data_IF_705722944027
#
_entry.id   IF_705722944027
#
_cell.length_a   1.000
_cell.length_b   1.000
_cell.length_c   1.000
_cell.angle_alpha   90.00
_cell.angle_beta   90.00
_cell.angle_gamma   90.00
#
_symmetry.space_group_name_H-M   'P 1'
#
loop_
_entity.id
_entity.type
_entity.pdbx_description
1 polymer ?
#
# COMPACT_ATOMS: atom_id res chain seq x y z
N UNK A 1 11.86 23.40 -32.62
CA UNK A 1 10.83 23.64 -32.99
C UNK A 1 9.80 22.01 -33.33
N UNK A 2 9.19 21.48 -32.96
CA UNK A 2 8.01 21.68 -31.92
C UNK A 2 7.72 20.61 -31.61
N UNK A 3 7.20 20.27 -30.40
CA UNK A 3 5.85 20.13 -29.58
C UNK A 3 5.08 19.04 -30.31
N UNK A 4 4.86 17.87 -29.38
CA UNK A 4 4.10 16.74 -29.75
C UNK A 4 3.42 16.58 -27.94
N UNK A 5 2.98 17.48 -27.70
CA UNK A 5 1.73 17.29 -26.48
C UNK A 5 0.44 16.95 -26.34
N UNK A 6 -0.07 16.25 -27.10
CA UNK A 6 -1.61 15.65 -27.06
C UNK A 6 -1.74 14.12 -26.64
N UNK A 7 -2.14 14.08 -24.51
CA UNK A 7 -3.35 13.33 -24.25
C UNK A 7 -3.60 13.85 -23.09
N UNK A 8 -4.27 14.83 -22.92
CA UNK A 8 -5.14 14.90 -22.39
C UNK A 8 -6.42 15.18 -22.54
N UNK A 9 -7.53 13.79 -21.95
CA UNK A 9 -8.88 14.16 -21.99
C UNK A 9 -9.42 12.57 -21.15
N UNK A 10 -9.76 12.84 -20.43
CA UNK A 10 -11.19 12.51 -20.53
C UNK A 10 -11.76 13.24 -18.73
N UNK A 11 -12.41 14.09 -18.54
CA UNK A 11 -13.58 14.12 -17.34
C UNK A 11 -14.85 14.38 -17.73
N UNK A 12 -15.68 13.04 -17.55
CA UNK A 12 -17.05 12.99 -18.17
C UNK A 12 -18.23 13.39 -16.80
N UNK A 13 -18.20 14.80 -16.62
CA UNK A 13 -19.97 15.01 -16.73
C UNK A 13 -20.71 14.33 -15.99
N UNK A 14 -21.02 14.87 -15.19
CA UNK A 14 -22.39 15.04 -13.88
C UNK A 14 -22.28 15.78 -13.30
N UNK A 15 -23.37 16.25 -13.78
CA UNK A 15 -24.08 17.85 -13.89
C UNK A 15 -25.76 16.86 -13.43
N UNK A 16 -26.38 17.01 -12.04
CA UNK A 16 -27.88 17.45 -11.86
C UNK A 16 -28.19 18.54 -11.25
N UNK A 17 -29.18 19.16 -11.60
CA UNK A 17 -29.32 20.69 -10.93
C UNK A 17 -30.96 20.73 -10.31
N UNK A 18 -30.36 22.21 -9.69
CA UNK A 18 -31.74 22.87 -9.27
C UNK A 18 -32.73 22.26 -7.77
N UNK A 19 -32.47 23.27 -6.79
CA UNK A 19 -33.80 23.94 -5.96
C UNK A 19 -32.70 24.75 -5.47
N UNK A 20 -33.30 26.14 -6.03
CA UNK A 20 -33.29 27.70 -5.47
C UNK A 20 -34.17 28.15 -4.28
N UNK A 21 -33.81 28.29 -2.95
CA UNK A 21 -34.72 28.80 -2.18
C UNK A 21 -34.08 30.32 -1.72
N UNK A 22 -35.30 31.24 -2.06
CA UNK A 22 -34.93 32.05 -1.43
C UNK A 22 -34.96 32.37 0.24
N UNK A 23 -34.10 33.56 0.72
CA UNK A 23 -34.51 34.53 1.79
C UNK A 23 -33.84 35.93 2.28
N UNK A 24 -34.47 37.00 1.55
CA UNK A 24 -34.15 37.77 2.04
C UNK A 24 -32.83 38.75 2.76
N UNK A 25 -32.17 40.12 1.97
CA UNK A 25 -31.41 40.87 2.72
C UNK A 25 -31.82 41.09 4.07
N UNK A 26 -30.86 41.46 5.00
CA UNK A 26 -30.93 42.72 6.17
C UNK A 26 -30.06 42.95 6.05
N UNK A 27 -29.83 44.56 5.72
CA UNK A 27 -28.70 45.45 5.81
C UNK A 27 -28.45 46.01 6.67
N UNK A 28 -27.09 46.94 7.53
CA UNK A 28 -26.46 47.27 8.26
C UNK A 28 -25.61 46.57 9.43
N UNK A 29 -24.78 46.89 9.93
CA UNK A 29 -23.81 48.08 10.36
C UNK A 29 -22.82 47.91 10.36
N UNK A 30 -22.10 48.82 10.03
CA UNK A 30 -20.50 49.14 10.67
C UNK A 30 -19.50 48.36 11.11
N UNK A 31 -17.70 49.24 10.93
CA UNK A 31 -16.96 48.88 11.28
C UNK A 31 -15.64 48.93 10.29
N UNK A 32 -15.54 49.88 9.91
CA UNK A 32 -13.88 50.51 9.27
C UNK A 32 -12.76 49.97 10.27
N UNK A 33 -12.28 49.22 10.48
CA UNK A 33 -10.91 48.74 11.47
C UNK A 33 -10.19 48.06 11.00
N UNK A 34 -9.10 48.03 10.32
CA UNK A 34 -7.87 47.60 9.99
C UNK A 34 -7.30 47.35 11.68
N UNK A 35 -7.10 45.92 12.05
CA UNK A 35 -6.13 45.81 13.03
C UNK A 35 -5.39 44.39 12.96
N UNK A 36 -4.78 45.07 13.39
CA UNK A 36 -3.21 43.91 13.37
C UNK A 36 -3.11 42.84 14.34
N UNK A 37 -3.11 41.61 13.63
CA UNK A 37 -2.45 40.49 14.67
C UNK A 37 -2.90 40.43 15.68
N UNK A 38 -3.43 39.44 16.44
CA UNK A 38 -3.56 39.12 17.59
C UNK A 38 -3.57 37.09 17.24
N UNK A 39 -2.39 36.64 16.57
CA UNK A 39 -2.42 35.46 16.35
C UNK A 39 -2.92 34.50 17.56
N UNK A 40 -4.17 34.38 18.08
CA UNK A 40 -4.51 32.78 18.79
C UNK A 40 -4.42 31.65 17.36
N UNK A 41 -2.88 30.82 18.22
CA UNK A 41 -3.11 29.62 17.49
C UNK A 41 -4.06 28.61 17.53
N UNK A 42 -5.44 29.26 17.11
CA UNK A 42 -6.69 27.98 17.41
C UNK A 42 -6.07 26.82 16.44
N UNK A 43 -5.60 26.10 17.35
CA UNK A 43 -5.42 24.22 16.14
C UNK A 43 -6.70 23.85 15.61
N UNK A 44 -6.52 24.10 14.53
CA UNK A 44 -6.96 23.87 13.24
C UNK A 44 -8.35 22.22 13.70
N UNK A 45 -9.94 22.53 13.74
CA UNK A 45 -10.25 21.48 14.11
C UNK A 45 -9.97 20.03 13.21
N UNK A 46 -10.27 18.79 13.61
CA UNK A 46 -9.88 17.48 12.94
C UNK A 46 -10.75 17.44 11.80
N UNK A 47 -11.54 18.23 11.57
CA UNK A 47 -12.46 18.51 10.33
C UNK A 47 -12.08 19.84 9.73
N UNK A 48 -11.22 20.60 10.00
CA UNK A 48 -10.69 22.18 9.37
C UNK A 48 -9.96 21.83 7.95
N UNK A 49 -9.20 21.15 7.78
CA UNK A 49 -8.43 20.58 6.72
C UNK A 49 -9.05 20.41 5.84
N UNK A 50 -8.85 20.91 4.51
CA UNK A 50 -9.19 20.21 3.33
C UNK A 50 -8.19 18.93 3.10
N UNK A 51 -6.88 19.24 3.15
CA UNK A 51 -5.79 18.84 2.53
C UNK A 51 -5.04 18.29 3.79
N UNK A 52 -4.13 17.01 3.80
CA UNK A 52 -3.92 16.29 4.61
C UNK A 52 -3.97 16.31 6.12
N UNK A 53 -5.34 15.62 6.39
CA UNK A 53 -6.15 15.53 7.48
C UNK A 53 -5.13 14.63 8.77
N UNK A 54 -5.61 15.03 10.06
CA UNK A 54 -5.03 14.28 10.68
C UNK A 54 -4.14 12.65 11.04
N UNK A 55 -5.98 11.95 10.55
CA UNK A 55 -6.26 10.68 10.00
C UNK A 55 -5.38 10.41 8.61
N UNK A 56 -4.74 11.33 8.28
CA UNK A 56 -4.05 10.87 6.54
C UNK A 56 -3.46 9.74 6.71
N UNK A 57 -2.52 8.93 7.37
CA UNK A 57 -2.34 8.01 7.52
C UNK A 57 -2.63 6.80 8.84
N UNK A 58 -3.03 5.45 8.08
CA UNK A 58 -3.54 4.56 8.69
C UNK A 58 -2.30 3.45 8.57
N UNK A 59 -2.29 2.10 9.18
CA UNK A 59 -1.57 1.05 8.74
C UNK A 59 -0.93 0.09 9.94
N UNK A 60 -0.85 -0.86 9.21
CA UNK A 60 0.09 -1.44 10.01
C UNK A 60 1.42 -2.24 10.08
N UNK A 61 2.05 -2.58 10.83
CA UNK A 61 3.46 -3.58 10.29
C UNK A 61 3.54 -4.81 11.07
N UNK A 62 4.04 -5.94 10.71
CA UNK A 62 3.88 -7.24 11.47
C UNK A 62 5.26 -7.87 11.00
N UNK A 63 5.74 -9.08 12.24
CA UNK A 63 6.40 -9.39 11.84
C UNK A 63 6.62 -10.48 12.58
N UNK A 64 6.82 -11.62 11.35
CA UNK A 64 6.45 -13.07 11.72
C UNK A 64 8.00 -13.91 12.07
N UNK A 65 7.64 -14.78 12.34
CA UNK A 65 9.03 -16.12 12.39
C UNK A 65 7.83 -17.37 12.31
N UNK A 66 8.52 -17.94 11.41
CA UNK A 66 8.70 -19.27 10.84
C UNK A 66 9.16 -20.31 11.26
N UNK A 67 8.49 -21.46 12.18
CA UNK A 67 9.19 -22.03 13.08
C UNK A 67 10.02 -23.69 11.77
N UNK A 68 10.73 -23.70 12.38
CA UNK A 68 11.34 -25.16 11.59
C UNK A 68 10.32 -25.85 10.92
N UNK A 69 10.50 -26.81 9.44
CA UNK A 69 9.38 -27.21 8.56
C UNK A 69 8.16 -27.02 8.02
N UNK A 70 8.11 -25.04 8.22
CA UNK A 70 6.93 -24.16 8.08
C UNK A 70 7.56 -23.03 7.84
N UNK A 71 8.97 -23.14 6.88
CA UNK A 71 9.09 -21.66 5.96
C UNK A 71 8.04 -21.06 5.09
N UNK A 72 8.56 -19.90 4.61
CA UNK A 72 7.87 -19.28 3.71
C UNK A 72 8.38 -19.70 2.42
N UNK A 73 7.74 -20.28 1.33
CA UNK A 73 7.81 -20.71 0.16
C UNK A 73 7.40 -19.18 -0.90
N UNK A 74 8.52 -18.89 -0.98
CA UNK A 74 8.08 -17.94 -2.20
C UNK A 74 8.30 -18.44 -3.87
N UNK A 75 8.50 -18.68 -3.85
CA UNK A 75 8.30 -20.22 -5.33
C UNK A 75 9.29 -19.55 -6.38
N UNK A 76 10.63 -18.89 -5.63
CA UNK A 76 11.33 -19.10 -6.19
C UNK A 76 12.73 -19.58 -6.61
N UNK A 77 12.62 -20.66 -5.89
CA UNK A 77 13.33 -22.28 -6.01
C UNK A 77 12.04 -23.22 -6.11
N UNK A 78 12.74 -24.72 -6.55
CA UNK A 78 11.92 -25.19 -6.65
C UNK A 78 11.73 -26.06 -5.25
N UNK A 79 11.13 -26.84 -4.62
CA UNK A 79 10.92 -27.46 -3.66
C UNK A 79 11.90 -28.76 -4.00
N UNK A 80 12.34 -29.17 -4.45
CA UNK A 80 13.46 -30.17 -4.79
C UNK A 80 14.42 -29.51 -4.57
N UNK A 81 14.91 -28.05 -4.67
CA UNK A 81 15.98 -27.81 -4.72
C UNK A 81 17.43 -28.32 -4.03
N UNK A 82 17.03 -29.04 -2.99
CA UNK A 82 18.42 -29.96 -2.67
C UNK A 82 18.78 -30.86 -3.01
N UNK A 83 18.04 -31.67 -4.33
CA UNK A 83 18.69 -32.47 -5.16
C UNK A 83 20.21 -31.95 -5.72
N UNK A 84 20.00 -30.66 -6.02
CA UNK A 84 21.39 -29.86 -6.38
C UNK A 84 22.25 -29.52 -5.89
N UNK A 85 22.15 -29.73 -4.78
CA UNK A 85 23.20 -29.50 -3.37
C UNK A 85 23.34 -29.61 -2.00
N UNK A 86 22.25 -30.43 -1.66
CA UNK A 86 21.56 -30.57 -0.17
C UNK A 86 21.78 -29.16 0.29
N UNK A 87 22.05 -29.46 1.84
CA UNK A 87 22.76 -28.56 2.75
C UNK A 87 23.27 -26.83 2.01
N UNK A 88 24.37 -27.33 0.29
CA UNK A 88 24.87 -26.39 0.01
C UNK A 88 24.32 -26.03 -1.09
N UNK A 89 22.53 -26.28 -1.52
CA UNK A 89 22.46 -26.09 -2.68
C UNK A 89 22.31 -24.59 -2.81
N UNK A 90 22.42 -24.20 -4.10
CA UNK A 90 22.94 -22.58 -4.83
C UNK A 90 21.19 -21.99 -4.80
N UNK A 91 20.15 -22.72 -4.79
CA UNK A 91 19.08 -22.55 -4.47
C UNK A 91 18.56 -22.36 -3.01
N UNK A 92 18.34 -21.24 -2.41
CA UNK A 92 18.19 -20.83 -0.77
C UNK A 92 17.33 -20.59 0.07
N UNK A 93 16.51 -19.98 -0.94
CA UNK A 93 15.18 -18.64 -0.51
C UNK A 93 13.93 -19.30 -0.10
N UNK A 94 14.23 -20.13 0.69
CA UNK A 94 13.18 -20.40 2.26
C UNK A 94 13.10 -19.40 2.93
N UNK A 95 12.07 -18.28 3.07
CA UNK A 95 12.36 -18.01 4.10
C UNK A 95 11.88 -18.15 5.59
N UNK A 96 12.74 -17.47 6.66
CA UNK A 96 12.34 -17.66 8.26
C UNK A 96 11.27 -17.06 9.20
N UNK A 97 12.00 -15.40 8.59
CA UNK A 97 11.43 -14.05 8.88
C UNK A 97 10.94 -13.49 7.85
N UNK A 98 9.44 -13.07 7.74
CA UNK A 98 8.69 -11.67 7.74
C UNK A 98 8.34 -10.86 7.84
N UNK A 99 8.91 -9.43 7.49
CA UNK A 99 8.46 -7.89 7.96
C UNK A 99 7.53 -8.03 6.66
N UNK A 100 6.42 -7.46 7.07
CA UNK A 100 5.29 -6.90 6.35
C UNK A 100 4.20 -5.83 6.92
N UNK A 101 4.03 -5.02 5.92
CA UNK A 101 2.99 -3.98 6.47
C UNK A 101 1.96 -3.44 5.05
N UNK A 102 1.19 -2.92 5.78
CA UNK A 102 0.30 -1.82 4.98
C UNK A 102 0.43 -0.34 5.31
N UNK A 103 0.34 0.52 4.21
CA UNK A 103 0.46 2.14 4.82
C UNK A 103 -0.11 2.55 3.70
N UNK A 104 -1.50 3.29 4.47
CA UNK A 104 -2.80 3.48 3.73
C UNK A 104 -2.85 5.60 3.23
N UNK A 105 -3.00 5.88 2.90
CA UNK A 105 -2.57 7.59 2.48
C UNK A 105 -4.12 8.00 2.61
N UNK A 106 -4.91 8.93 2.95
CA UNK A 106 -5.82 9.48 2.56
C UNK A 106 -5.04 10.84 2.58
N UNK A 107 -5.35 11.46 1.36
CA UNK A 107 -4.79 12.86 0.87
C UNK A 107 -5.85 14.07 1.58
N UNK A 108 -7.49 13.74 1.18
CA UNK A 108 -8.66 14.80 1.35
C UNK A 108 -8.90 14.56 2.71
N UNK A 109 -9.38 15.52 3.47
CA UNK A 109 -10.04 15.87 4.65
C UNK A 109 -11.81 16.10 4.55
N UNK A 110 -11.98 16.62 3.53
CA UNK A 110 -13.36 17.00 3.40
C UNK A 110 -13.82 17.02 2.06
N UNK A 111 -15.35 16.95 1.59
CA UNK A 111 -15.69 16.72 0.25
C UNK A 111 -15.72 14.85 -0.12
N UNK A 112 -16.17 14.58 -1.30
CA UNK A 112 -16.42 13.28 -1.87
C UNK A 112 -15.31 12.78 -1.86
N UNK A 113 -13.95 13.01 -2.06
CA UNK A 113 -12.79 12.61 -2.49
C UNK A 113 -11.90 12.15 -0.65
N UNK A 114 -12.78 12.44 0.06
CA UNK A 114 -12.60 11.56 1.38
C UNK A 114 -12.20 10.48 1.58
N UNK A 115 -13.18 9.76 0.55
CA UNK A 115 -13.01 8.18 0.81
C UNK A 115 -12.20 7.62 -0.66
N UNK A 116 -11.06 8.86 -1.01
CA UNK A 116 -10.29 7.82 -1.94
C UNK A 116 -9.29 7.60 -1.05
N UNK A 117 -8.51 6.54 -0.97
CA UNK A 117 -7.35 6.43 -0.49
C UNK A 117 -6.24 5.73 -1.85
N UNK A 118 -5.03 5.89 -1.15
CA UNK A 118 -4.00 5.18 -1.89
C UNK A 118 -3.17 4.31 -0.66
N UNK A 119 -2.63 3.23 -1.18
CA UNK A 119 -1.78 2.43 -0.02
C UNK A 119 -0.83 1.48 -1.04
N UNK A 120 0.85 1.75 0.22
CA UNK A 120 1.30 0.57 -0.41
C UNK A 120 1.72 -0.32 0.42
N UNK A 121 1.58 -1.94 0.48
CA UNK A 121 1.93 -2.83 1.29
C UNK A 121 3.50 -3.71 1.03
N UNK A 122 4.33 -3.28 1.76
CA UNK A 122 5.91 -3.89 1.28
C UNK A 122 5.45 -5.39 1.96
N UNK A 123 6.26 -6.06 1.66
CA UNK A 123 6.72 -7.79 2.42
C UNK A 123 8.37 -7.53 2.41
N UNK A 124 8.85 -7.74 3.36
CA UNK A 124 10.46 -8.55 2.99
C UNK A 124 10.73 -9.77 3.66
N UNK A 125 11.29 -10.00 2.90
CA UNK A 125 11.70 -11.89 3.46
C UNK A 125 13.47 -12.11 3.67
N UNK A 126 13.71 -13.06 5.02
CA UNK A 126 15.05 -13.10 5.27
C UNK A 126 14.63 -14.68 5.64
N UNK A 127 15.79 -15.24 5.17
CA UNK A 127 16.04 -16.66 5.51
C UNK A 127 17.24 -17.45 4.56
N UNK A 128 17.46 -18.98 5.10
CA UNK A 128 18.80 -19.51 4.13
C UNK A 128 18.53 -20.62 4.72
N UNK A 129 16.94 -21.40 3.86
CA UNK A 129 16.75 -22.65 4.52
C UNK A 129 16.53 -23.33 2.81
N UNK A 130 17.29 -24.23 2.93
CA UNK A 130 16.60 -25.83 2.00
C UNK A 130 15.83 -26.46 2.45
N UNK A 131 14.36 -26.61 2.17
CA UNK A 131 13.66 -27.72 2.31
C UNK A 131 14.55 -29.46 2.82
N UNK A 132 13.97 -29.87 3.63
CA UNK A 132 14.45 -30.74 3.93
C UNK A 132 15.95 -31.36 4.56
N UNK A 133 16.61 -29.97 3.93
CA UNK A 133 18.06 -30.35 4.19
C UNK A 133 19.13 -29.44 5.04
N UNK A 134 18.22 -28.19 4.98
CA UNK A 134 18.94 -26.60 5.69
C UNK A 134 17.90 -26.13 6.54
N UNK A 135 18.24 -25.96 8.00
CA UNK A 135 16.94 -25.13 8.63
C UNK A 135 18.33 -24.35 9.40
N UNK A 136 18.44 -22.75 8.70
CA UNK A 136 19.28 -21.95 9.65
C UNK A 136 17.99 -20.95 10.32
N UNK A 137 18.80 -20.24 11.14
CA UNK A 137 18.60 -18.90 11.74
C UNK A 137 18.69 -17.81 11.38
N UNK A 138 19.44 -17.90 10.20
CA UNK A 138 20.07 -16.54 9.81
C UNK A 138 19.25 -15.44 9.43
N UNK A 139 18.54 -14.05 9.45
CA UNK A 139 17.90 -13.29 9.00
C UNK A 139 19.07 -12.96 7.30
N UNK A 140 19.00 -13.51 7.00
CA UNK A 140 19.88 -13.46 5.29
C UNK A 140 19.08 -12.92 4.23
N UNK A 141 18.96 -11.40 3.57
CA UNK A 141 18.01 -11.12 2.90
C UNK A 141 17.86 -11.96 1.48
N UNK A 142 16.01 -12.39 1.33
CA UNK A 142 15.93 -12.58 0.18
C UNK A 142 14.96 -12.03 -0.91
N UNK A 143 14.53 -11.00 -0.47
CA UNK A 143 13.93 -9.57 -0.80
C UNK A 143 12.76 -9.56 -0.74
N UNK A 144 12.11 -8.46 -1.51
CA UNK A 144 10.89 -7.43 -1.52
C UNK A 144 10.25 -7.83 -1.87
N UNK A 145 8.63 -8.12 -1.24
CA UNK A 145 7.31 -7.87 -2.54
C UNK A 145 7.02 -6.43 -2.32
N UNK A 146 6.60 -5.97 -3.06
CA UNK A 146 6.50 -4.77 -3.42
C UNK A 146 4.83 -4.46 -4.04
N UNK A 147 3.78 -4.36 -3.54
CA UNK A 147 2.16 -3.41 -3.64
C UNK A 147 1.75 -2.75 -3.79
N UNK A 148 0.95 -2.15 -4.41
CA UNK A 148 0.60 -0.61 -4.15
C UNK A 148 -1.21 -1.05 -4.80
N UNK A 149 -2.20 0.08 -3.89
CA UNK A 149 -3.05 0.10 -4.78
C UNK A 149 -3.94 0.92 -4.38
N UNK A 150 -4.51 1.61 -5.08
CA UNK A 150 -6.12 2.89 -4.61
C UNK A 150 -7.37 2.06 -4.64
N UNK A 151 -8.47 2.86 -3.72
CA UNK A 151 -9.80 2.52 -3.68
C UNK A 151 -10.49 3.63 -2.89
N UNK A 152 -11.72 2.89 -2.73
CA UNK A 152 -12.78 4.33 -2.49
C UNK A 152 -13.26 3.41 -1.07
N UNK A 153 -13.71 4.03 -0.54
CA UNK A 153 -14.49 3.95 0.54
C UNK A 153 -15.81 3.70 0.61
N UNK A 154 -16.89 2.73 0.67
CA UNK A 154 -17.72 2.68 0.47
C UNK A 154 -18.55 2.64 1.92
N UNK A 155 -19.90 2.62 1.79
CA UNK A 155 -20.90 2.45 3.24
C UNK A 155 -20.55 1.16 4.43
N UNK A 156 -20.88 1.73 5.26
CA UNK A 156 -20.63 0.38 6.31
C UNK A 156 -19.44 -0.08 6.60
N UNK A 157 -18.34 0.19 5.99
CA UNK A 157 -16.81 -0.23 6.51
C UNK A 157 -16.36 -1.04 5.27
N UNK A 158 -17.25 -0.95 3.93
CA UNK A 158 -16.87 -1.62 2.86
C UNK A 158 -15.90 -1.41 1.80
N UNK A 159 -14.74 -1.57 0.84
CA UNK A 159 -14.03 -0.61 0.31
C UNK A 159 -14.05 -1.24 -0.78
N UNK A 160 -13.63 -0.71 -1.93
CA UNK A 160 -13.38 -1.51 -3.25
C UNK A 160 -12.56 -1.16 -3.76
N UNK A 161 -11.20 -1.92 -3.24
CA UNK A 161 -9.70 -1.89 -4.10
C UNK A 161 -9.14 -2.27 -5.50
N UNK A 162 -8.38 -1.74 -5.76
CA UNK A 162 -7.32 -1.68 -7.29
C UNK A 162 -5.95 -1.83 -6.36
N UNK A 163 -5.52 -3.30 -6.58
CA UNK A 163 -3.62 -3.60 -6.02
C UNK A 163 -3.56 -4.23 -7.68
N UNK A 164 -2.07 -3.77 -7.54
CA UNK A 164 -0.96 -3.99 -8.13
C UNK A 164 0.31 -4.68 -7.40
N UNK A 165 0.18 -6.56 -7.65
CA UNK A 165 1.08 -6.33 -6.97
C UNK A 165 2.43 -6.70 -7.90
N UNK A 166 3.98 -6.00 -7.68
CA UNK A 166 5.03 -6.32 -8.21
C UNK A 166 5.99 -7.86 -8.30
N UNK A 167 6.57 -7.68 -9.19
CA UNK A 167 7.83 -9.13 -9.48
C UNK A 167 8.43 -8.64 -8.12
N UNK A 168 8.41 -9.96 -7.09
CA UNK A 168 9.12 -10.21 -6.09
C UNK A 168 10.95 -9.44 -6.44
N UNK A 169 11.53 -8.44 -5.67
CA UNK A 169 12.61 -8.10 -6.01
C UNK A 169 14.00 -8.92 -5.17
N UNK A 170 14.63 -9.78 -6.25
CA UNK A 170 15.38 -10.78 -4.88
C UNK A 170 17.00 -9.59 -4.44
N UNK A 171 17.35 -9.80 -3.38
CA UNK A 171 18.29 -9.22 -2.84
C UNK A 171 19.58 -9.76 -2.12
N UNK A 172 21.05 -8.86 -2.77
CA UNK A 172 22.03 -9.70 -2.30
C UNK A 172 22.64 -10.79 -2.59
N UNK A 173 23.02 -11.94 -2.39
CA UNK A 173 23.74 -12.85 -3.34
C UNK A 173 22.48 -13.99 -4.78
N UNK A 174 21.19 -13.09 -3.77
CA UNK A 174 20.20 -14.30 -4.91
C UNK A 174 19.63 -13.29 -6.03
N UNK A 175 20.47 -12.54 -6.26
CA UNK A 175 20.21 -11.62 -7.53
C UNK A 175 20.49 -11.96 -9.01
N UNK A 176 21.19 -13.06 -8.98
CA UNK A 176 21.13 -13.90 -9.97
C UNK A 176 20.98 -15.24 -10.36
N UNK A 177 21.02 -15.76 -11.12
CA UNK A 177 20.65 -17.47 -11.72
C UNK A 177 21.73 -18.18 -10.78
N UNK A 178 20.28 -18.97 -9.83
CA UNK A 178 20.84 -19.80 -8.32
C UNK A 178 20.90 -21.47 -9.28
N UNK A 179 20.93 -21.28 -10.21
CA UNK A 179 20.81 -22.80 -11.35
C UNK A 179 19.62 -23.53 -11.63
N UNK A 180 19.61 -24.90 -11.67
CA UNK A 180 18.51 -25.44 -12.17
C UNK A 180 17.41 -25.62 -11.46
N UNK A 181 17.69 -25.13 -9.85
CA UNK A 181 16.19 -25.03 -9.15
C UNK A 181 16.03 -23.69 -9.48
N UNK A 182 15.89 -22.78 -9.71
CA UNK A 182 16.06 -21.59 -10.06
C UNK A 182 14.85 -21.43 -11.28
N UNK A 183 13.68 -20.90 -10.46
CA UNK A 183 12.04 -20.93 -11.13
C UNK A 183 11.80 -19.59 -11.73
N UNK A 184 12.85 -18.30 -11.37
CA UNK A 184 12.89 -16.94 -11.87
C UNK A 184 12.03 -16.42 -10.91
N UNK A 185 11.41 -14.97 -11.65
CA UNK A 185 10.31 -14.27 -10.66
C UNK A 185 8.75 -14.20 -11.31
N UNK A 186 8.36 -15.52 -11.78
CA UNK A 186 7.25 -16.18 -12.25
C UNK A 186 6.29 -17.19 -11.45
N UNK A 187 7.10 -16.89 -10.26
CA UNK A 187 5.82 -17.78 -8.89
C UNK A 187 4.81 -16.74 -8.29
N UNK A 188 4.27 -17.16 -7.68
CA UNK A 188 3.06 -16.97 -6.55
C UNK A 188 2.72 -15.20 -6.56
N UNK A 189 4.09 -14.56 -5.99
CA UNK A 189 4.44 -13.08 -6.27
C UNK A 189 4.97 -12.50 -7.47
N UNK A 190 4.36 -13.14 -8.22
CA UNK A 190 4.47 -12.32 -10.19
C UNK A 190 3.99 -11.20 -10.02
N UNK A 191 3.77 -10.81 -11.39
CA UNK A 191 2.98 -9.33 -11.80
C UNK A 191 1.79 -9.84 -11.44
N UNK A 192 0.56 -9.61 -10.87
CA UNK A 192 -0.73 -9.40 -11.24
C UNK A 192 -1.97 -7.90 -10.78
N UNK A 193 -2.65 -7.92 -11.03
CA UNK A 193 -3.91 -7.12 -10.79
C UNK A 193 -4.84 -7.65 -10.31
N UNK A 194 -5.29 -7.14 -8.76
CA UNK A 194 -6.14 -7.65 -8.41
C UNK A 194 -7.27 -6.93 -7.90
N UNK A 195 -8.63 -6.66 -8.34
CA UNK A 195 -9.48 -6.21 -8.20
C UNK A 195 -10.79 -7.02 -6.52
N UNK A 196 -10.78 -6.11 -5.73
CA UNK A 196 -11.59 -6.56 -4.39
C UNK A 196 -11.94 -5.80 -3.76
N UNK A 197 -13.23 -6.55 -2.84
CA UNK A 197 -13.83 -5.71 -1.88
C UNK A 197 -13.00 -6.45 -0.64
N UNK A 198 -12.94 -4.92 0.26
CA UNK A 198 -12.88 -5.00 1.55
C UNK A 198 -13.58 -4.66 2.68
N UNK A 199 -13.89 -5.74 3.80
CA UNK A 199 -14.33 -5.02 5.08
C UNK A 199 -13.79 -5.06 6.07
N UNK A 200 -13.70 -3.93 6.84
CA UNK A 200 -13.35 -3.65 7.91
C UNK A 200 -13.73 -3.74 9.12
N UNK A 201 -13.55 -4.93 10.35
CA UNK A 201 -14.80 -4.42 11.78
C UNK A 201 -13.97 -3.25 12.78
N UNK A 202 -14.89 -2.99 13.20
CA UNK A 202 -14.54 -1.85 14.49
C UNK A 202 -14.64 -0.34 13.98
N UNK A 203 -14.10 -0.02 14.89
CA UNK A 203 -14.34 1.39 14.63
C UNK A 203 -13.27 2.47 13.72
N UNK A 204 -13.40 1.89 12.54
CA UNK A 204 -12.25 2.70 11.49
C UNK A 204 -12.96 4.18 11.66
N UNK A 205 -11.87 4.94 11.89
CA UNK A 205 -12.47 6.67 11.49
C UNK A 205 -12.22 6.94 10.09
N UNK A 206 -13.51 7.31 9.58
CA UNK A 206 -14.56 7.54 8.28
C UNK A 206 -14.64 8.87 8.22
#
# INVERSE_FOLDING_TARGET
MKQWAWILAVPVLISISVAQTQTSASVSSNGSGSSASSGIWHEAGPNDRMFFPKDMLWGWAQFDLSPPHNEIDPNLCAGNSYVDGGANAPCNMFARYMLSGILEVRPFGRGPLRRFMVWGAPAFLFGKNVPKTLYTWSPDAIGIEHSWGVGIYMTRGFEFRVTQHFLFDRLGARNKNLGVADLGNNGPWGRYMSLGVRKTFGARRW
#
